data_IF_239240596719
#
_entry.id   IF_239240596719
#
_cell.length_a   1.000
_cell.length_b   1.000
_cell.length_c   1.000
_cell.angle_alpha   90.00
_cell.angle_beta   90.00
_cell.angle_gamma   90.00
#
_symmetry.space_group_name_H-M   'P 1'
#
loop_
_entity.id
_entity.type
_entity.pdbx_description
1 polymer ?
#
# COMPACT_ATOMS: atom_id res chain seq x y z
N UNK A 1 5.76 -35.09 -1.41
CA UNK A 1 6.79 -34.19 -2.20
C UNK A 1 6.82 -32.67 -2.95
N UNK A 2 5.55 -32.42 -3.64
CA UNK A 2 5.91 -31.23 -4.16
C UNK A 2 5.73 -30.26 -3.24
N UNK A 3 5.96 -29.85 -2.15
CA UNK A 3 5.56 -28.29 -1.86
C UNK A 3 7.17 -27.89 -1.29
N UNK A 4 8.32 -29.16 -1.13
CA UNK A 4 9.82 -28.53 -0.78
C UNK A 4 10.00 -27.86 -1.84
N UNK A 5 9.72 -28.20 -3.11
CA UNK A 5 10.59 -27.78 -4.61
C UNK A 5 10.25 -26.60 -4.71
N UNK A 6 9.19 -25.75 -4.38
CA UNK A 6 8.74 -24.50 -3.98
C UNK A 6 9.43 -23.84 -3.25
N UNK A 7 9.75 -24.11 -2.35
CA UNK A 7 10.26 -23.61 -1.28
C UNK A 7 11.62 -23.35 -1.83
N UNK A 8 12.02 -23.83 -2.51
CA UNK A 8 13.53 -23.86 -2.69
C UNK A 8 13.80 -23.12 -3.97
N UNK A 9 12.82 -22.23 -4.66
CA UNK A 9 12.99 -21.35 -5.81
C UNK A 9 13.29 -20.17 -5.57
N UNK A 10 14.07 -19.61 -6.52
CA UNK A 10 14.70 -18.51 -6.14
C UNK A 10 13.31 -17.26 -6.19
N UNK A 11 13.68 -16.19 -5.54
CA UNK A 11 12.29 -15.31 -5.69
C UNK A 11 12.05 -15.15 -7.41
N UNK A 12 12.99 -14.45 -7.80
CA UNK A 12 13.29 -14.44 -9.60
C UNK A 12 11.97 -15.31 -10.45
N UNK A 13 12.33 -17.24 -10.04
CA UNK A 13 11.60 -17.50 -10.97
C UNK A 13 10.49 -17.68 -10.26
N UNK A 14 10.02 -17.64 -9.11
CA UNK A 14 8.70 -17.77 -8.42
C UNK A 14 8.42 -16.50 -8.94
N UNK A 15 8.47 -15.11 -9.07
CA UNK A 15 7.87 -14.29 -9.68
C UNK A 15 7.26 -14.63 -10.98
N UNK A 16 8.26 -15.14 -12.00
CA UNK A 16 7.95 -15.78 -13.29
C UNK A 16 7.02 -16.86 -13.39
N UNK A 17 7.38 -17.76 -12.76
CA UNK A 17 6.52 -19.04 -12.21
C UNK A 17 5.14 -18.52 -12.15
N UNK A 18 4.63 -17.71 -10.88
CA UNK A 18 3.40 -17.34 -10.75
C UNK A 18 2.50 -16.64 -11.80
N UNK A 19 3.54 -15.25 -12.50
CA UNK A 19 2.93 -14.95 -13.56
C UNK A 19 2.40 -16.01 -14.61
N UNK A 20 3.27 -16.54 -15.12
CA UNK A 20 2.89 -17.88 -16.27
C UNK A 20 2.00 -18.62 -15.51
N UNK A 21 1.62 -18.89 -14.34
CA UNK A 21 0.41 -20.05 -14.38
C UNK A 21 -0.66 -18.96 -14.25
N UNK A 22 -0.44 -17.80 -13.63
CA UNK A 22 -1.54 -17.06 -13.70
C UNK A 22 -2.37 -16.81 -15.38
N UNK A 23 -1.58 -16.74 -16.35
CA UNK A 23 -1.92 -16.47 -17.47
C UNK A 23 -2.63 -18.43 -18.17
N UNK A 24 -1.66 -19.44 -17.68
CA UNK A 24 -2.83 -20.38 -17.87
C UNK A 24 -4.17 -20.50 -17.39
N UNK A 25 -4.05 -20.15 -15.95
CA UNK A 25 -5.14 -20.02 -15.31
C UNK A 25 -6.61 -18.85 -16.33
N UNK A 26 -6.08 -17.67 -16.23
CA UNK A 26 -6.68 -17.25 -17.52
C UNK A 26 -7.06 -17.84 -18.84
N UNK A 27 -6.31 -18.44 -19.21
CA UNK A 27 -6.97 -18.92 -20.33
C UNK A 27 -7.41 -20.73 -20.26
N UNK A 28 -7.94 -21.26 -19.46
CA UNK A 28 -8.54 -22.26 -18.75
C UNK A 28 -7.61 -23.14 -18.89
N UNK A 29 -6.30 -23.14 -18.78
CA UNK A 29 -5.54 -24.03 -18.90
C UNK A 29 -4.89 -24.62 -17.58
N UNK A 30 -4.62 -26.10 -17.67
CA UNK A 30 -3.99 -26.65 -16.42
C UNK A 30 -3.17 -25.70 -15.69
N UNK A 31 -2.63 -25.50 -14.19
CA UNK A 31 -2.06 -24.14 -14.12
C UNK A 31 -1.67 -24.47 -12.57
N UNK A 32 -0.61 -24.78 -12.15
CA UNK A 32 0.27 -24.80 -10.61
C UNK A 32 -0.03 -23.40 -9.20
N UNK A 33 -1.29 -23.23 -9.03
CA UNK A 33 -1.40 -22.32 -7.85
C UNK A 33 -0.15 -22.32 -6.93
N UNK A 34 0.50 -23.25 -6.73
CA UNK A 34 1.21 -22.98 -5.55
C UNK A 34 2.85 -22.19 -5.54
N UNK A 35 2.95 -21.62 -6.95
CA UNK A 35 3.97 -20.88 -7.03
C UNK A 35 3.75 -19.09 -6.39
N UNK A 36 2.18 -19.31 -7.09
CA UNK A 36 1.44 -18.10 -6.66
C UNK A 36 1.72 -17.91 -4.53
N UNK A 37 0.89 -18.91 -4.40
CA UNK A 37 0.58 -19.00 -2.91
C UNK A 37 1.54 -19.23 -1.85
N UNK A 38 3.13 -19.38 -2.48
CA UNK A 38 4.76 -19.80 -1.72
C UNK A 38 5.19 -18.03 -1.86
N UNK A 39 4.41 -17.19 -3.45
CA UNK A 39 4.63 -16.17 -3.31
C UNK A 39 4.50 -15.21 -2.65
N UNK A 40 3.02 -15.27 -2.24
CA UNK A 40 2.39 -14.57 -1.44
C UNK A 40 2.84 -14.62 0.44
N UNK A 41 3.39 -15.82 0.74
CA UNK A 41 4.03 -16.75 1.93
C UNK A 41 5.19 -15.62 1.86
N UNK A 42 6.06 -15.15 0.92
CA UNK A 42 7.12 -14.67 1.13
C UNK A 42 7.08 -13.37 1.67
N UNK A 43 5.83 -12.51 0.85
CA UNK A 43 5.52 -11.30 0.96
C UNK A 43 5.00 -11.24 2.22
N UNK A 44 4.18 -12.23 3.02
CA UNK A 44 3.95 -11.73 4.43
C UNK A 44 4.90 -12.47 5.53
N UNK A 45 5.15 -13.81 5.24
CA UNK A 45 5.32 -14.51 6.63
C UNK A 45 7.03 -14.07 6.51
N UNK A 46 7.92 -13.76 5.40
CA UNK A 46 9.07 -13.18 5.74
C UNK A 46 9.28 -11.70 5.26
N UNK A 47 8.55 -11.14 5.30
CA UNK A 47 8.21 -10.02 4.95
C UNK A 47 8.75 -9.06 3.95
N UNK A 48 9.15 -10.27 2.81
CA UNK A 48 10.38 -9.74 1.56
C UNK A 48 9.46 -8.36 1.01
N UNK A 49 9.90 -7.37 0.80
CA UNK A 49 9.85 -5.99 -0.08
C UNK A 49 9.70 -6.74 -1.35
N UNK A 50 10.64 -7.46 -2.32
CA UNK A 50 10.58 -7.84 -3.34
C UNK A 50 9.33 -8.64 -3.72
N UNK A 51 8.84 -9.53 -2.75
CA UNK A 51 8.23 -10.48 -3.49
C UNK A 51 6.62 -9.27 -3.32
N UNK A 52 6.88 -8.75 -2.01
CA UNK A 52 5.25 -7.33 -1.89
C UNK A 52 5.02 -6.45 -3.13
N UNK A 53 6.04 -6.42 -3.39
CA UNK A 53 6.31 -5.25 -4.80
C UNK A 53 5.59 -5.75 -6.16
N UNK A 54 6.63 -7.29 -6.49
CA UNK A 54 5.95 -8.58 -7.11
C UNK A 54 4.22 -8.83 -7.18
N UNK A 55 3.76 -8.59 -6.12
CA UNK A 55 2.65 -9.31 -5.69
C UNK A 55 1.45 -7.99 -6.23
N UNK A 56 1.79 -6.91 -5.99
CA UNK A 56 1.25 -5.61 -6.15
C UNK A 56 0.94 -5.14 -7.58
N UNK A 57 2.50 -5.31 -8.49
CA UNK A 57 2.08 -5.48 -9.90
C UNK A 57 1.57 -6.24 -10.54
N UNK A 58 1.45 -7.63 -10.25
CA UNK A 58 0.82 -8.64 -10.85
C UNK A 58 -0.63 -8.83 -10.44
N UNK A 59 -1.01 -8.60 -9.08
CA UNK A 59 -2.57 -8.53 -9.39
C UNK A 59 -2.99 -6.99 -8.84
N UNK A 60 -2.68 -5.72 -9.09
CA UNK A 60 -3.14 -4.36 -9.10
C UNK A 60 -4.38 -4.41 -10.05
N UNK A 61 -4.07 -5.08 -11.30
CA UNK A 61 -5.02 -5.22 -12.42
C UNK A 61 -6.63 -5.88 -12.11
N UNK A 62 -6.37 -7.15 -11.24
CA UNK A 62 -7.39 -8.21 -10.47
C UNK A 62 -8.09 -7.57 -9.49
N UNK A 63 -7.80 -6.24 -8.61
CA UNK A 63 -8.05 -5.72 -7.86
C UNK A 63 -8.29 -4.29 -8.32
N UNK A 64 -8.11 -3.35 -9.22
CA UNK A 64 -8.88 -2.78 -9.91
C UNK A 64 -9.86 -3.15 -10.23
N UNK A 65 -9.76 -4.51 -11.04
CA UNK A 65 -11.35 -4.73 -11.66
C UNK A 65 -12.54 -4.76 -10.48
N UNK A 66 -12.05 -5.68 -9.18
CA UNK A 66 -13.13 -5.81 -8.39
C UNK A 66 -13.26 -5.05 -8.02
N UNK A 67 -12.55 -3.33 -7.46
CA UNK A 67 -13.04 -2.01 -7.03
C UNK A 67 -14.32 -1.41 -8.08
N UNK A 68 -13.76 -1.59 -9.66
CA UNK A 68 -14.55 -1.22 -10.53
C UNK A 68 -15.78 -1.98 -10.57
N UNK A 69 -15.87 -3.33 -9.80
CA UNK A 69 -17.48 -3.79 -9.68
C UNK A 69 -18.12 -3.78 -8.37
N UNK A 70 -17.60 -2.71 -7.53
CA UNK A 70 -18.36 -2.68 -6.22
C UNK A 70 -19.42 -1.75 -6.30
N UNK A 71 -20.81 -1.95 -5.82
CA UNK A 71 -21.65 -0.58 -5.93
C UNK A 71 -20.92 0.49 -5.05
N UNK A 72 -21.54 1.36 -5.53
CA UNK A 72 -21.17 2.84 -5.00
C UNK A 72 -19.68 3.21 -5.79
N UNK A 73 -18.69 2.44 -5.95
CA UNK A 73 -17.58 2.89 -6.83
C UNK A 73 -17.93 3.97 -7.96
N UNK A 74 -18.86 4.43 -8.52
CA UNK A 74 -19.31 5.08 -9.49
C UNK A 74 -19.79 6.65 -9.18
N UNK A 75 -19.99 6.82 -7.43
CA UNK A 75 -20.50 7.74 -6.68
C UNK A 75 -19.07 8.16 -5.65
N UNK A 76 -17.82 7.58 -6.33
CA UNK A 76 -16.27 8.15 -5.68
C UNK A 76 -16.11 9.29 -6.68
N UNK A 77 -15.09 10.31 -6.08
CA UNK A 77 -14.17 10.90 -7.30
C UNK A 77 -12.89 10.40 -6.73
N UNK A 78 -12.67 9.71 -6.07
CA UNK A 78 -11.13 9.20 -5.35
C UNK A 78 -10.91 8.17 -6.79
N UNK A 79 -9.52 8.72 -7.15
CA UNK A 79 -8.60 8.09 -8.57
C UNK A 79 -8.75 6.83 -7.88
N UNK A 80 -8.49 5.73 -8.77
CA UNK A 80 -9.22 4.19 -8.45
C UNK A 80 -7.20 3.52 -7.98
N UNK A 81 -6.28 4.27 -8.43
CA UNK A 81 -5.03 4.06 -8.08
C UNK A 81 -4.97 3.95 -6.33
N UNK A 82 -5.45 5.10 -5.77
CA UNK A 82 -5.74 5.43 -4.58
C UNK A 82 -6.56 4.47 -3.64
N UNK A 83 -7.88 4.00 -4.56
CA UNK A 83 -8.54 2.87 -3.89
C UNK A 83 -7.44 1.76 -4.08
N UNK A 84 -7.28 1.06 -4.67
CA UNK A 84 -6.60 0.21 -5.03
C UNK A 84 -5.01 0.19 -3.71
N UNK A 85 -4.45 1.36 -3.63
CA UNK A 85 -3.57 1.05 -1.76
C UNK A 85 -4.22 1.06 -1.13
N UNK A 86 -4.96 1.61 -0.86
CA UNK A 86 -6.20 1.58 -0.04
C UNK A 86 -6.47 0.43 0.80
N UNK A 87 -6.99 -0.82 -0.40
CA UNK A 87 -7.23 -2.21 -0.43
C UNK A 87 -6.16 -2.83 -0.15
N UNK A 88 -4.96 -2.74 -0.62
CA UNK A 88 -3.29 -3.61 -0.35
C UNK A 88 -3.01 -2.59 1.11
N UNK A 89 -3.08 -1.89 1.35
CA UNK A 89 -2.81 -0.96 2.81
C UNK A 89 -3.61 -2.45 4.19
N UNK A 90 -4.82 -1.97 3.62
CA UNK A 90 -6.12 -2.48 4.43
C UNK A 90 -5.92 -4.24 4.67
N UNK A 91 -5.63 -4.95 3.45
CA UNK A 91 -4.93 -6.27 3.64
C UNK A 91 -3.44 -6.46 4.19
N UNK A 92 -2.91 -5.38 3.94
CA UNK A 92 -1.32 -5.68 4.96
C UNK A 92 -1.47 -5.56 6.42
N UNK A 93 -2.20 -4.54 6.80
CA UNK A 93 -2.87 -4.22 8.06
C UNK A 93 -3.55 -5.65 8.51
N UNK A 94 -4.08 -6.04 8.39
CA UNK A 94 -5.03 -7.16 8.78
C UNK A 94 -4.19 -8.59 8.73
N UNK A 95 -3.19 -8.79 8.45
CA UNK A 95 -1.95 -9.79 7.87
C UNK A 95 -1.24 -10.13 8.81
N UNK A 96 -0.16 -8.56 9.07
CA UNK A 96 0.45 -8.26 10.37
C UNK A 96 0.61 -8.92 11.33
N UNK A 97 -0.42 -9.08 11.64
CA UNK A 97 -0.70 -9.82 13.49
C UNK A 97 -0.91 -11.21 13.51
N UNK A 98 -1.10 -11.71 12.25
CA UNK A 98 -0.60 -13.41 11.89
C UNK A 98 0.28 -13.67 10.76
N UNK A 99 1.59 -12.88 10.58
CA UNK A 99 2.44 -13.40 9.39
C UNK A 99 2.95 -14.39 10.00
N UNK A 100 3.27 -14.82 11.13
CA UNK A 100 3.62 -16.16 11.52
C UNK A 100 3.47 -17.04 11.45
N UNK A 101 3.63 -18.07 12.02
CA UNK A 101 3.42 -19.83 11.25
C UNK A 101 2.04 -20.33 10.52
N UNK A 102 0.78 -19.03 11.26
CA UNK A 102 -0.93 -19.18 11.03
C UNK A 102 -1.16 -19.13 9.62
N UNK A 103 -0.21 -18.30 8.99
CA UNK A 103 -0.87 -18.20 7.48
C UNK A 103 -1.15 -19.30 6.39
N UNK A 104 -0.34 -20.19 6.73
CA UNK A 104 -0.46 -21.34 6.03
C UNK A 104 -1.89 -21.90 6.55
N UNK A 105 -2.11 -21.86 7.76
CA UNK A 105 -3.62 -22.58 8.49
C UNK A 105 -4.91 -21.61 8.17
N UNK A 106 -4.69 -20.43 7.91
CA UNK A 106 -5.85 -19.42 7.47
C UNK A 106 -5.75 -19.28 6.00
N UNK A 107 -4.48 -19.22 5.25
CA UNK A 107 -4.83 -19.31 4.02
C UNK A 107 -4.00 -20.45 3.17
N UNK A 108 -4.78 -21.61 2.61
CA UNK A 108 -4.33 -22.70 2.76
C UNK A 108 -3.80 -22.61 1.13
N UNK A 109 -3.83 -21.96 0.43
CA UNK A 109 -4.07 -21.57 -1.45
C UNK A 109 -3.97 -20.06 -1.53
N UNK A 110 -3.66 -19.63 -2.76
CA UNK A 110 -3.85 -18.43 -3.32
C UNK A 110 -5.10 -18.32 -3.54
N UNK A 111 -6.16 -18.63 -3.80
CA UNK A 111 -7.46 -18.40 -3.88
C UNK A 111 -8.40 -18.01 -2.37
N UNK A 112 -7.70 -18.66 -1.33
CA UNK A 112 -7.88 -17.97 0.02
C UNK A 112 -7.55 -16.38 0.17
N UNK A 113 -6.59 -16.19 0.11
CA UNK A 113 -6.14 -15.13 0.03
C UNK A 113 -6.54 -14.23 -0.79
N UNK A 114 -6.50 -14.41 -2.09
CA UNK A 114 -7.13 -13.32 -2.85
C UNK A 114 -8.50 -13.18 -2.55
N UNK A 115 -9.61 -13.79 -2.09
CA UNK A 115 -10.45 -13.75 -1.32
C UNK A 115 -10.38 -12.73 -0.29
N UNK A 116 -9.74 -12.82 0.18
CA UNK A 116 -9.68 -11.68 1.32
C UNK A 116 -8.78 -10.47 1.10
N UNK A 117 -8.30 -10.66 0.05
CA UNK A 117 -7.89 -9.42 -1.05
C UNK A 117 -8.96 -8.49 -1.61
N UNK A 118 -9.77 -9.71 -1.66
CA UNK A 118 -10.87 -8.78 -3.11
C UNK A 118 -12.20 -8.53 -1.66
N UNK A 119 -11.86 -9.25 -0.18
CA UNK A 119 -12.86 -8.14 0.58
C UNK A 119 -12.27 -7.19 1.07
N UNK A 120 -11.26 -6.89 1.37
CA UNK A 120 -10.66 -5.56 1.50
C UNK A 120 -10.66 -4.82 0.47
N UNK A 121 -10.71 -4.91 -0.83
CA UNK A 121 -11.33 -3.99 -1.82
C UNK A 121 -12.61 -3.94 -2.09
N UNK A 122 -13.39 -4.50 -1.39
CA UNK A 122 -14.85 -4.34 -1.47
C UNK A 122 -15.34 -3.73 -0.18
N UNK A 123 -14.41 -3.85 1.46
CA UNK A 123 -14.66 -2.96 1.93
C UNK A 123 -14.29 -1.17 2.05
N UNK A 124 -12.58 -0.92 1.34
CA UNK A 124 -12.32 -0.05 0.83
C UNK A 124 -13.42 0.94 -0.05
N UNK A 125 -13.96 0.44 -0.51
CA UNK A 125 -15.19 1.28 -1.98
C UNK A 125 -16.44 1.68 -0.44
N UNK A 126 -16.63 0.89 0.08
CA UNK A 126 -18.08 0.64 1.24
C UNK A 126 -17.70 1.95 2.22
N UNK A 127 -16.20 2.33 3.02
CA UNK A 127 -15.88 2.89 3.62
C UNK A 127 -15.71 4.52 2.84
N UNK A 128 -14.50 4.37 1.68
CA UNK A 128 -14.82 6.02 0.93
C UNK A 128 -16.13 6.53 0.80
N UNK A 129 -17.46 5.66 0.61
CA UNK A 129 -18.89 6.01 0.37
C UNK A 129 -19.49 6.71 0.93
N UNK A 130 -19.12 6.39 2.05
CA UNK A 130 -19.80 6.06 3.56
C UNK A 130 -18.72 8.06 4.43
N UNK A 131 -17.26 7.48 3.66
CA UNK A 131 -16.72 8.97 3.98
C UNK A 131 -17.47 10.50 2.73
N UNK A 132 -17.13 10.02 1.79
CA UNK A 132 -17.50 11.18 0.83
C UNK A 132 -19.16 11.46 1.24
N UNK A 133 -19.98 10.66 1.62
CA UNK A 133 -21.84 10.98 2.48
C UNK A 133 -21.15 11.98 3.48
N UNK A 134 -20.58 12.04 4.43
CA UNK A 134 -20.61 12.30 5.55
C UNK A 134 -19.93 13.80 5.25
N UNK A 135 -18.56 13.87 4.17
CA UNK A 135 -18.31 15.17 3.79
C UNK A 135 -19.40 16.31 2.57
N UNK A 136 -20.09 15.31 2.16
CA UNK A 136 -21.43 16.32 1.91
C UNK A 136 -22.29 16.50 2.68
N UNK A 137 -22.46 15.70 3.36
CA UNK A 137 -23.78 16.10 4.77
C UNK A 137 -22.87 17.28 5.72
N UNK A 138 -21.94 16.95 5.92
CA UNK A 138 -21.31 18.47 6.72
C UNK A 138 -21.00 19.81 5.57
N UNK A 139 -20.63 19.28 4.83
CA UNK A 139 -20.77 20.44 3.72
C UNK A 139 -22.05 21.71 3.05
N UNK A 140 -23.00 20.99 3.63
CA UNK A 140 -24.85 20.99 3.05
C UNK A 140 -25.35 21.44 5.05
N UNK A 141 -24.45 21.22 5.87
CA UNK A 141 -24.79 22.44 7.20
C UNK A 141 -23.39 23.40 6.94
N UNK A 142 -23.94 24.61 7.17
CA UNK A 142 -23.69 25.87 7.21
C UNK A 142 -22.22 25.95 7.61
N UNK A 143 -21.65 27.41 6.74
CA UNK A 143 -20.26 27.80 6.86
C UNK A 143 -20.40 28.10 8.53
N UNK A 144 -19.58 27.15 9.39
CA UNK A 144 -18.98 27.91 10.40
C UNK A 144 -19.42 29.32 10.87
N UNK A 145 -20.27 30.20 11.10
CA UNK A 145 -19.73 31.31 12.04
C UNK A 145 -18.00 31.30 12.46
N UNK A 146 -17.51 32.21 12.35
CA UNK A 146 -16.06 32.39 12.63
C UNK A 146 -15.90 31.98 14.16
N UNK A 147 -16.02 30.77 14.79
CA UNK A 147 -15.49 31.14 15.92
C UNK A 147 -14.30 31.22 16.32
N UNK A 148 -13.87 32.10 17.45
CA UNK A 148 -12.80 32.28 17.90
C UNK A 148 -12.19 30.86 17.61
N UNK A 149 -10.63 30.08 16.90
CA UNK A 149 -10.15 29.51 17.07
C UNK A 149 -10.45 28.09 18.40
N UNK A 150 -10.64 27.27 18.46
CA UNK A 150 -10.94 26.22 19.57
C UNK A 150 -9.35 26.14 20.32
N UNK A 151 -9.56 26.82 21.30
CA UNK A 151 -7.95 26.68 22.40
C UNK A 151 -7.79 25.92 22.32
N UNK A 152 -6.06 25.53 21.52
CA UNK A 152 -5.71 23.99 21.38
C UNK A 152 -5.55 23.29 22.48
N UNK A 153 -6.23 22.14 22.80
CA UNK A 153 -5.76 21.50 24.00
C UNK A 153 -4.70 21.62 24.23
N UNK A 154 -3.83 20.94 25.70
CA UNK A 154 -2.38 20.72 25.49
C UNK A 154 -2.26 19.28 24.78
N UNK A 155 -3.16 18.76 24.51
CA UNK A 155 -2.91 17.14 24.07
C UNK A 155 -2.88 17.47 22.65
N UNK A 156 -3.24 18.02 21.92
CA UNK A 156 -3.63 19.03 20.42
C UNK A 156 -1.71 19.94 20.17
N UNK A 157 -1.57 20.42 20.85
CA UNK A 157 -0.03 20.83 21.18
C UNK A 157 0.69 19.96 21.51
N UNK A 158 0.71 18.72 22.28
CA UNK A 158 1.93 17.88 22.57
C UNK A 158 1.45 16.87 21.20
N UNK A 159 0.47 16.75 20.15
CA UNK A 159 0.54 15.92 18.91
C UNK A 159 1.06 17.12 18.10
N UNK A 160 1.63 17.82 17.87
CA UNK A 160 1.73 19.00 16.98
C UNK A 160 3.29 18.90 17.05
N UNK A 161 4.03 18.79 18.12
CA UNK A 161 5.25 19.01 18.31
C UNK A 161 5.61 17.73 18.20
N UNK A 162 4.87 16.74 18.39
CA UNK A 162 5.79 15.29 18.08
C UNK A 162 5.69 15.02 16.52
N UNK A 163 5.04 15.35 15.94
CA UNK A 163 4.66 15.17 14.68
C UNK A 163 5.68 15.94 14.33
N UNK A 164 5.92 17.45 14.53
CA UNK A 164 7.45 18.43 14.20
C UNK A 164 8.66 17.47 14.46
N UNK A 165 8.77 16.79 15.28
CA UNK A 165 10.16 15.99 15.90
C UNK A 165 10.47 14.94 14.87
N UNK A 166 9.11 14.05 14.61
CA UNK A 166 9.37 13.29 14.05
C UNK A 166 9.34 13.83 12.66
N UNK A 167 8.80 14.42 11.50
CA UNK A 167 9.17 14.99 10.30
C UNK A 167 10.67 15.72 10.25
N UNK A 168 10.99 16.01 11.38
CA UNK A 168 12.60 16.76 11.32
C UNK A 168 13.39 15.42 11.30
N UNK A 169 13.33 14.41 12.06
CA UNK A 169 14.08 13.07 12.39
C UNK A 169 14.06 12.76 10.68
N UNK A 170 12.65 12.48 10.52
CA UNK A 170 12.47 11.83 8.56
C UNK A 170 13.65 12.98 7.47
N UNK A 171 13.48 13.79 7.75
CA UNK A 171 13.83 14.58 7.19
C UNK A 171 16.13 14.59 7.30
N UNK A 172 16.39 14.57 8.72
CA UNK A 172 17.56 13.93 8.46
C UNK A 172 18.09 13.13 7.54
N UNK A 173 17.55 12.01 6.80
CA UNK A 173 17.79 10.62 6.36
C UNK A 173 17.56 11.61 4.39
N UNK A 174 16.82 12.22 4.57
CA UNK A 174 16.85 12.70 2.92
C UNK A 174 18.26 13.82 2.29
N UNK A 175 18.70 12.84 1.43
CA UNK A 175 20.01 12.59 1.20
C UNK A 175 20.31 13.81 -0.05
N UNK A 176 18.89 14.01 -0.84
CA UNK A 176 19.25 14.39 -2.18
C UNK A 176 17.39 15.01 -2.56
N UNK A 177 17.93 16.19 -3.42
CA UNK A 177 16.87 17.28 -3.71
C UNK A 177 15.38 16.00 -4.29
N UNK A 178 16.35 15.60 -4.80
CA UNK A 178 15.12 13.93 -5.30
C UNK A 178 13.99 13.47 -3.97
N UNK A 179 14.64 13.14 -3.05
CA UNK A 179 14.99 12.50 -2.13
C UNK A 179 13.45 12.95 -1.01
N UNK A 180 14.18 14.66 -0.98
CA UNK A 180 13.11 15.52 -0.69
C UNK A 180 11.81 15.80 -0.75
N UNK A 181 12.19 16.27 -2.85
CA UNK A 181 10.77 15.89 -3.73
C UNK A 181 10.05 14.62 -3.49
N UNK A 182 10.09 13.75 -3.40
CA UNK A 182 9.91 12.57 -3.60
C UNK A 182 8.97 12.09 -1.74
N UNK A 183 9.45 12.16 -0.81
CA UNK A 183 9.39 12.00 0.36
C UNK A 183 7.96 13.73 0.40
N UNK A 184 8.29 14.50 0.30
CA UNK A 184 6.97 15.53 0.43
C UNK A 184 6.28 15.29 -0.34
N UNK A 185 6.14 15.22 -1.62
CA UNK A 185 4.85 15.07 -2.65
C UNK A 185 4.36 13.58 -2.49
N UNK A 186 5.06 12.14 -2.03
CA UNK A 186 4.37 11.29 -2.18
C UNK A 186 3.95 10.83 -0.82
N UNK A 187 4.18 11.47 0.83
CA UNK A 187 3.95 11.43 1.91
C UNK A 187 2.69 12.61 2.80
N UNK A 188 3.73 13.73 1.77
CA UNK A 188 2.84 15.38 2.76
C UNK A 188 1.85 15.51 1.67
N UNK A 189 1.90 15.33 0.50
CA UNK A 189 0.65 16.12 -0.49
C UNK A 189 0.01 14.70 -0.88
N UNK A 190 0.30 13.40 -0.93
CA UNK A 190 -0.26 12.38 -1.59
C UNK A 190 -0.33 11.71 -3.07
N UNK A 191 0.86 12.52 -3.55
CA UNK A 191 1.28 12.69 -5.02
C UNK A 191 1.32 11.43 -5.81
N UNK A 192 0.93 11.15 -6.89
CA UNK A 192 1.60 10.18 -7.20
C UNK A 192 2.60 10.14 -8.01
N UNK A 193 3.49 9.22 -8.29
CA UNK A 193 4.68 8.86 -9.54
C UNK A 193 4.69 9.88 -10.64
N UNK A 194 3.26 9.69 -11.42
CA UNK A 194 3.34 10.31 -12.45
C UNK A 194 3.02 11.74 -12.75
N UNK A 195 2.54 11.86 -11.46
CA UNK A 195 2.17 13.45 -11.52
C UNK A 195 3.51 14.27 -11.13
N UNK A 196 4.29 13.48 -9.62
CA UNK A 196 5.46 13.87 -9.66
C UNK A 196 6.90 13.89 -10.45
N UNK A 197 6.67 13.23 -11.36
CA UNK A 197 6.94 13.34 -12.77
C UNK A 197 6.80 14.36 -13.36
N UNK A 198 5.80 14.28 -13.37
CA UNK A 198 5.24 15.73 -14.49
C UNK A 198 5.20 16.76 -13.85
N UNK A 199 5.78 17.45 -12.35
CA UNK A 199 6.07 18.39 -11.69
C UNK A 199 7.42 18.69 -11.95
N UNK A 200 8.61 17.78 -11.63
CA UNK A 200 9.55 17.71 -11.94
C UNK A 200 10.29 16.77 -12.74
N UNK A 201 10.01 17.42 -14.12
CA UNK A 201 10.85 16.85 -15.02
C UNK A 201 12.15 16.33 -15.43
N UNK A 202 13.04 18.01 -14.83
CA UNK A 202 14.64 18.03 -14.79
C UNK A 202 14.63 17.05 -12.73
N UNK A 203 14.26 16.39 -12.31
CA UNK A 203 14.98 16.18 -11.24
C UNK A 203 14.47 14.16 -11.37
N UNK A 204 13.50 13.88 -12.57
CA UNK A 204 13.32 11.93 -12.69
C UNK A 204 12.87 12.65 -13.97
N UNK A 205 14.22 10.93 -14.74
CA UNK A 205 14.13 10.62 -15.94
C UNK A 205 12.58 9.69 -16.28
N UNK A 206 12.11 9.00 -15.27
CA UNK A 206 11.31 8.34 -15.54
C UNK A 206 10.84 7.78 -13.88
N UNK A 207 9.39 7.20 -14.21
CA UNK A 207 8.37 6.77 -12.95
C UNK A 207 9.09 6.41 -12.05
N UNK A 208 10.31 5.04 -12.77
CA UNK A 208 10.91 4.02 -11.85
C UNK A 208 12.09 4.70 -10.94
N UNK A 209 12.48 5.99 -11.71
CA UNK A 209 13.66 6.70 -10.81
C UNK A 209 12.62 7.05 -8.80
N UNK A 210 11.61 7.47 -9.05
CA UNK A 210 10.91 7.22 -8.02
C UNK A 210 10.21 6.55 -7.58
N UNK A 211 10.04 5.45 -7.85
CA UNK A 211 9.82 4.26 -7.00
C UNK A 211 11.11 3.77 -6.48
N UNK A 212 12.14 3.74 -7.08
CA UNK A 212 13.84 3.58 -6.67
C UNK A 212 14.24 4.76 -5.42
N UNK A 213 13.91 5.91 -5.60
CA UNK A 213 13.61 7.12 -4.44
C UNK A 213 13.04 6.67 -3.65
N UNK A 214 12.06 6.03 -3.71
CA UNK A 214 10.89 5.49 -2.55
C UNK A 214 11.85 4.41 -1.75
N UNK A 215 11.76 3.36 -2.15
CA UNK A 215 12.71 2.14 -1.53
C UNK A 215 13.75 2.54 -0.88
N UNK A 216 14.82 3.65 -1.54
CA UNK A 216 15.99 4.08 -0.74
C UNK A 216 15.82 4.81 0.76
N UNK A 217 14.78 5.85 0.44
CA UNK A 217 13.91 6.54 1.67
C UNK A 217 13.68 5.37 2.44
N UNK A 218 12.69 4.65 2.15
CA UNK A 218 12.16 3.85 3.18
C UNK A 218 13.05 2.95 3.94
N UNK A 219 14.24 2.05 3.14
CA UNK A 219 15.39 1.38 3.73
C UNK A 219 15.87 2.22 4.48
N UNK A 220 16.42 3.22 4.33
CA UNK A 220 17.41 4.31 5.51
C UNK A 220 16.70 4.14 6.72
N UNK A 221 14.95 4.87 6.27
CA UNK A 221 14.53 5.19 7.73
C UNK A 221 14.25 4.19 8.30
N UNK A 222 14.19 2.62 8.22
CA UNK A 222 14.01 1.36 8.53
C UNK A 222 15.38 0.78 9.22
N UNK A 223 16.29 1.40 8.74
CA UNK A 223 17.60 1.44 10.06
C UNK A 223 18.08 1.93 10.71
N UNK A 224 17.11 3.12 10.98
CA UNK A 224 17.19 4.30 12.39
C UNK A 224 16.68 3.85 13.35
N UNK A 225 17.29 3.64 14.54
CA UNK A 225 16.84 3.45 15.85
C UNK A 225 16.24 4.36 16.84
N UNK A 226 16.35 5.64 16.21
CA UNK A 226 15.65 6.98 16.93
C UNK A 226 14.30 6.73 16.35
N UNK A 227 13.94 6.84 14.92
CA UNK A 227 12.78 6.58 14.23
C UNK A 227 11.97 5.65 14.48
N UNK A 228 12.30 4.03 15.08
CA UNK A 228 11.66 3.29 15.51
C UNK A 228 11.03 3.41 16.78
N UNK A 229 11.85 4.44 18.22
CA UNK A 229 11.38 4.97 18.98
C UNK A 229 10.17 5.57 19.06
N UNK A 230 9.59 6.22 18.42
CA UNK A 230 8.88 7.02 17.49
C UNK A 230 6.98 6.29 17.05
N UNK A 231 7.75 4.94 16.80
CA UNK A 231 6.52 3.92 16.44
C UNK A 231 5.95 3.20 17.61
N UNK A 232 6.91 2.92 18.45
CA UNK A 232 6.40 2.51 20.10
C UNK A 232 5.35 2.78 20.52
#
# INVERSE_FOLDING_TARGET
MRRVEVRRVSLRELIHCCQEEERRFSAGQQHRPEFCHELFRRAIVENNQLAWSALYYQYEPLVSHWLRRQSGFGQLNEPLDVLVNEAYMRFFKALYPIADKDFCGRFPNTAAVLSFLSRCAATTVLDAVRTSRRRREDKTAALPEILPAPQRTERECALNDWQRRFLAQIRLHLKTDQEEVVFTESYLLEAKAAAILAGHPDLFANVQEIYNCRLRILRRLREDEQLAQFLD
#
